data_IF_410618234038
#
_entry.id   IF_410618234038
#
_cell.length_a   1.000
_cell.length_b   1.000
_cell.length_c   1.000
_cell.angle_alpha   90.00
_cell.angle_beta   90.00
_cell.angle_gamma   90.00
#
_symmetry.space_group_name_H-M   'P 1'
#
loop_
_entity.id
_entity.type
_entity.pdbx_description
1 polymer ?
#
# COMPACT_ATOMS: atom_id res chain seq x y z
N UNK A 1 10.74 -4.06 2.37
CA UNK A 1 12.20 -4.53 2.28
C UNK A 1 12.53 -5.42 1.68
N UNK A 2 12.13 -6.66 2.27
CA UNK A 2 12.00 -8.17 1.29
C UNK A 2 11.60 -7.95 -0.11
N UNK A 3 10.66 -7.17 -0.24
CA UNK A 3 9.62 -7.16 -1.58
C UNK A 3 10.87 -6.12 -3.01
N UNK A 4 11.56 -5.29 -1.84
CA UNK A 4 12.32 -4.30 -3.37
C UNK A 4 13.13 -5.12 -3.57
N UNK A 5 13.99 -6.08 -1.97
CA UNK A 5 15.18 -6.69 -2.49
C UNK A 5 14.65 -8.46 -4.01
N UNK A 6 13.57 -8.62 -3.29
CA UNK A 6 12.95 -9.63 -4.21
C UNK A 6 13.11 -9.38 -5.55
N UNK A 7 12.78 -8.11 -6.14
CA UNK A 7 12.62 -7.71 -7.51
C UNK A 7 14.31 -6.73 -7.79
N UNK A 8 14.97 -6.34 -7.16
CA UNK A 8 16.22 -6.25 -7.32
C UNK A 8 16.80 -7.36 -7.75
N UNK A 9 17.02 -8.26 -6.84
CA UNK A 9 17.70 -9.64 -7.15
C UNK A 9 16.82 -10.53 -8.32
N UNK A 10 15.71 -10.58 -8.64
CA UNK A 10 14.95 -10.79 -10.18
C UNK A 10 15.35 -10.30 -11.20
N UNK A 11 15.54 -8.61 -11.30
CA UNK A 11 16.17 -8.17 -12.13
C UNK A 11 17.37 -7.99 -12.19
N UNK A 12 18.26 -8.22 -11.30
CA UNK A 12 19.90 -8.83 -12.13
C UNK A 12 20.15 -10.09 -12.08
N UNK A 13 19.28 -10.94 -11.89
CA UNK A 13 19.30 -12.74 -12.47
C UNK A 13 18.58 -12.08 -13.61
N UNK A 14 17.96 -11.86 -14.22
CA UNK A 14 17.35 -11.98 -15.76
C UNK A 14 18.25 -11.06 -16.87
N UNK A 15 19.01 -9.49 -16.28
CA UNK A 15 19.81 -9.42 -16.74
C UNK A 15 21.01 -10.35 -17.06
N UNK A 16 22.23 -10.69 -16.08
CA UNK A 16 23.23 -10.99 -15.63
C UNK A 16 23.19 -12.72 -16.41
N UNK A 17 22.33 -13.66 -16.18
CA UNK A 17 22.23 -14.69 -16.41
C UNK A 17 20.75 -14.93 -18.05
N UNK A 18 20.14 -14.34 -18.04
CA UNK A 18 19.49 -13.99 -19.23
C UNK A 18 19.70 -13.75 -20.38
N UNK A 19 20.43 -12.33 -20.11
CA UNK A 19 20.61 -11.28 -20.87
C UNK A 19 19.37 -10.66 -21.56
N UNK A 20 18.40 -10.17 -20.76
CA UNK A 20 17.39 -9.53 -21.25
C UNK A 20 17.90 -7.86 -21.00
N UNK A 21 17.73 -7.21 -22.48
CA UNK A 21 18.28 -5.83 -21.94
C UNK A 21 16.83 -4.96 -21.56
N UNK A 22 15.62 -5.62 -21.61
CA UNK A 22 15.02 -5.28 -20.86
C UNK A 22 13.55 -5.79 -19.94
N UNK A 23 13.86 -5.21 -18.85
CA UNK A 23 13.11 -5.96 -17.58
C UNK A 23 12.24 -4.95 -17.05
N UNK A 24 11.20 -4.25 -17.84
CA UNK A 24 10.27 -3.68 -17.52
C UNK A 24 8.71 -4.18 -17.36
N UNK A 25 8.37 -5.47 -17.91
CA UNK A 25 7.74 -5.97 -17.59
C UNK A 25 7.64 -6.89 -16.20
N UNK A 26 8.67 -6.60 -15.35
CA UNK A 26 8.44 -7.37 -14.35
C UNK A 26 8.13 -6.30 -13.08
N UNK A 27 7.44 -5.39 -13.37
CA UNK A 27 6.75 -4.41 -12.95
C UNK A 27 5.53 -4.64 -12.63
N UNK A 28 5.02 -4.51 -13.42
CA UNK A 28 3.50 -5.36 -13.55
C UNK A 28 3.30 -6.18 -12.90
N UNK A 29 4.06 -7.45 -12.94
CA UNK A 29 3.73 -8.43 -12.52
C UNK A 29 3.93 -8.32 -10.92
N UNK A 30 4.51 -7.57 -10.60
CA UNK A 30 5.13 -7.16 -9.28
C UNK A 30 3.54 -6.56 -8.65
N UNK A 31 3.25 -5.53 -8.98
CA UNK A 31 2.11 -4.28 -8.86
C UNK A 31 0.73 -5.44 -8.42
N UNK A 32 0.23 -6.53 -9.37
CA UNK A 32 -0.82 -7.15 -9.33
C UNK A 32 -0.88 -8.20 -8.35
N UNK A 33 0.97 -8.88 -8.42
CA UNK A 33 1.02 -9.78 -7.07
C UNK A 33 0.82 -9.76 -5.63
N UNK A 34 1.15 -8.06 -5.14
CA UNK A 34 1.41 -7.43 -4.31
C UNK A 34 -0.01 -7.33 -3.85
N UNK A 35 -0.79 -6.45 -4.74
CA UNK A 35 -2.00 -6.89 -4.68
C UNK A 35 -3.18 -7.62 -4.58
N UNK A 36 -3.15 -8.72 -5.41
CA UNK A 36 -3.76 -9.77 -4.89
C UNK A 36 -3.36 -10.78 -3.52
N UNK A 37 -2.03 -10.89 -3.22
CA UNK A 37 -1.44 -11.17 -2.08
C UNK A 37 -2.22 -10.73 -0.69
N UNK A 38 -2.16 -9.18 -0.43
CA UNK A 38 -2.50 -8.70 0.16
C UNK A 38 -3.92 -8.11 0.06
N UNK A 39 -4.64 -8.09 -0.57
CA UNK A 39 -6.47 -7.98 -0.67
C UNK A 39 -6.59 -9.50 0.12
N UNK A 40 -6.05 -10.23 -1.07
CA UNK A 40 -6.88 -11.84 -0.45
C UNK A 40 -6.23 -12.45 1.04
N UNK A 41 -5.01 -11.60 1.57
CA UNK A 41 -4.85 -11.91 3.26
C UNK A 41 -6.20 -11.22 3.68
N UNK A 42 -6.85 -10.00 3.55
CA UNK A 42 -7.25 -9.15 4.40
C UNK A 42 -8.87 -9.61 3.85
N UNK A 43 -9.06 -10.15 2.58
CA UNK A 43 -10.23 -10.82 2.91
C UNK A 43 -10.57 -12.06 3.69
N UNK A 44 -9.82 -12.91 4.02
CA UNK A 44 -9.39 -13.94 4.62
C UNK A 44 -9.77 -13.83 6.04
N UNK A 45 -8.66 -12.30 6.86
CA UNK A 45 -9.14 -12.18 7.95
C UNK A 45 -10.15 -11.29 8.53
N UNK A 46 -10.97 -11.03 7.32
CA UNK A 46 -12.02 -10.12 7.86
C UNK A 46 -13.22 -11.32 7.46
N UNK A 47 -13.12 -12.71 7.33
CA UNK A 47 -13.80 -13.40 7.64
C UNK A 47 -15.01 -13.46 6.23
N UNK A 48 -14.35 -12.72 5.35
CA UNK A 48 -15.17 -12.79 3.74
C UNK A 48 -15.46 -13.65 2.97
N UNK A 49 -16.58 -14.18 2.39
CA UNK A 49 -16.75 -15.11 1.85
C UNK A 49 -15.38 -15.46 0.61
N UNK A 50 -15.50 -16.66 0.41
CA UNK A 50 -14.25 -16.98 -0.73
C UNK A 50 -14.70 -16.77 -1.73
N UNK A 51 -15.67 -16.09 -2.60
CA UNK A 51 -16.37 -15.52 -3.38
C UNK A 51 -15.47 -14.36 -3.97
N UNK A 52 -14.85 -13.61 -2.62
CA UNK A 52 -14.29 -12.21 -2.76
C UNK A 52 -13.08 -12.19 -3.36
N UNK A 53 -12.43 -13.42 -3.47
CA UNK A 53 -11.41 -13.93 -3.89
C UNK A 53 -11.53 -13.53 -5.69
N UNK A 54 -12.63 -14.11 -6.26
CA UNK A 54 -12.51 -13.74 -7.63
C UNK A 54 -12.62 -12.38 -7.93
N UNK A 55 -13.17 -11.58 -7.52
CA UNK A 55 -13.43 -10.18 -8.57
C UNK A 55 -11.92 -9.86 -7.79
N UNK A 56 -11.00 -9.85 -6.96
CA UNK A 56 -9.81 -9.66 -5.92
C UNK A 56 -9.00 -10.02 -7.56
N UNK A 57 -9.38 -11.33 -8.13
CA UNK A 57 -8.31 -11.81 -8.62
C UNK A 57 -8.38 -11.79 -10.15
N UNK A 58 -9.63 -11.44 -10.46
CA UNK A 58 -10.16 -10.77 -11.75
C UNK A 58 -9.52 -9.06 -12.01
N UNK A 59 -9.15 -8.42 -11.13
CA UNK A 59 -8.78 -7.47 -10.95
C UNK A 59 -7.32 -7.14 -10.89
N UNK A 60 -7.30 -8.08 -9.91
CA UNK A 60 -5.32 -8.41 -10.40
C UNK A 60 -5.03 -8.63 -12.22
N UNK A 61 -5.79 -9.10 -12.37
CA UNK A 61 -5.19 -9.53 -13.75
C UNK A 61 -5.91 -8.23 -14.49
N UNK A 62 -6.62 -7.19 -14.52
CA UNK A 62 -7.28 -6.53 -15.16
C UNK A 62 -5.78 -5.36 -14.82
N UNK A 63 -5.15 -5.03 -14.12
CA UNK A 63 -3.73 -4.23 -13.43
C UNK A 63 -2.85 -5.01 -14.64
N UNK A 64 -2.83 -6.28 -14.58
CA UNK A 64 -1.92 -6.46 -15.31
C UNK A 64 -1.54 -5.91 -17.32
N UNK A 65 -2.93 -6.46 -17.56
CA UNK A 65 -3.52 -5.71 -19.08
C UNK A 65 -3.56 -4.73 -19.26
N UNK A 66 -4.46 -3.61 -18.42
CA UNK A 66 -4.08 -2.45 -18.49
C UNK A 66 -2.23 -1.91 -18.50
N UNK A 67 -1.65 -2.17 -17.74
CA UNK A 67 -0.23 -1.68 -18.00
C UNK A 67 0.28 -1.99 -19.51
N UNK A 68 -0.08 -3.43 -20.07
CA UNK A 68 0.55 -3.28 -21.37
C UNK A 68 -0.08 -2.64 -22.49
N UNK A 69 -1.44 -2.14 -22.24
CA UNK A 69 -1.84 -1.02 -23.26
C UNK A 69 -1.65 0.48 -22.97
N UNK A 70 -1.48 1.05 -22.14
CA UNK A 70 -1.34 2.12 -21.66
C UNK A 70 0.50 2.08 -20.82
N UNK A 71 0.93 2.43 -21.58
CA UNK A 71 2.69 3.15 -21.32
C UNK A 71 2.82 4.09 -20.00
N UNK A 72 1.77 5.26 -20.16
CA UNK A 72 1.64 6.46 -19.11
C UNK A 72 1.51 6.02 -17.83
N UNK A 73 0.64 5.00 -17.59
CA UNK A 73 -0.23 4.61 -16.24
C UNK A 73 0.28 3.75 -15.20
N UNK A 74 1.74 3.39 -14.86
CA UNK A 74 1.98 2.10 -14.40
C UNK A 74 1.66 3.37 -13.04
N UNK A 75 2.24 4.50 -12.85
CA UNK A 75 2.55 5.00 -11.30
C UNK A 75 0.92 5.23 -10.92
N UNK A 76 0.06 5.62 -11.78
CA UNK A 76 -1.38 5.69 -11.14
C UNK A 76 -2.18 4.22 -10.64
N UNK A 77 -1.59 3.02 -11.66
CA UNK A 77 -2.05 1.81 -11.59
C UNK A 77 -1.61 1.52 -10.11
N UNK A 78 -0.34 1.77 -9.94
CA UNK A 78 0.80 1.36 -8.19
C UNK A 78 -0.18 1.86 -7.36
N UNK A 79 -0.74 3.51 -7.58
CA UNK A 79 -1.36 4.42 -6.61
C UNK A 79 -2.67 3.65 -6.03
N UNK A 80 -3.30 3.72 -7.15
CA UNK A 80 -4.52 3.08 -6.94
C UNK A 80 -5.02 1.41 -6.32
N UNK A 81 -3.75 0.94 -6.68
CA UNK A 81 -3.66 -0.56 -6.08
C UNK A 81 -3.29 -0.55 -4.46
N UNK A 82 -2.86 0.56 -4.25
CA UNK A 82 -1.96 0.94 -2.60
C UNK A 82 -3.43 1.91 -2.01
N UNK A 83 -3.89 2.35 -2.38
CA UNK A 83 -4.97 2.93 -1.67
C UNK A 83 -6.06 1.70 -1.44
N UNK A 84 -6.52 0.73 -2.03
CA UNK A 84 -6.93 -0.39 -2.33
C UNK A 84 -6.68 -0.67 -0.95
N UNK A 85 -5.61 -1.33 -0.90
CA UNK A 85 -4.82 -1.95 0.15
C UNK A 85 -4.94 -1.15 1.49
N UNK A 86 -4.62 0.31 1.24
CA UNK A 86 -4.73 1.31 2.40
C UNK A 86 -6.59 1.01 3.29
N UNK A 87 -7.13 1.08 2.30
CA UNK A 87 -8.47 1.19 2.72
C UNK A 87 -8.79 -0.03 3.18
N UNK A 88 -8.87 -1.31 2.73
CA UNK A 88 -8.68 -2.71 3.22
C UNK A 88 -7.92 -2.88 4.76
N UNK A 89 -6.60 -2.15 5.21
CA UNK A 89 -5.82 -2.34 6.41
C UNK A 89 -6.56 -1.42 6.99
N UNK A 90 -7.10 -0.46 6.93
CA UNK A 90 -8.13 0.44 8.33
C UNK A 90 -8.87 -0.14 7.98
N UNK A 91 -10.12 -0.96 7.23
CA UNK A 91 -10.72 -1.48 7.16
C UNK A 91 -10.79 -2.64 8.45
N UNK A 92 -9.81 -3.41 8.55
CA UNK A 92 -9.87 -4.40 9.36
C UNK A 92 -8.87 -3.73 10.40
N UNK A 93 -8.56 -3.02 10.88
CA UNK A 93 -8.05 -2.64 11.83
C UNK A 93 -9.13 -1.56 12.71
N UNK A 94 -10.21 -1.36 11.98
CA UNK A 94 -11.93 -0.62 12.84
C UNK A 94 -12.18 -1.86 12.91
N UNK A 95 -12.66 -3.06 12.54
CA UNK A 95 -13.16 -4.37 12.95
C UNK A 95 -12.67 -4.53 14.59
N UNK A 96 -11.22 -5.11 13.95
CA UNK A 96 -10.43 -5.68 15.28
C UNK A 96 -10.60 -4.74 16.69
N UNK A 97 -10.85 -3.30 16.61
CA UNK A 97 -10.86 -1.95 17.18
C UNK A 97 -12.45 -2.12 17.88
N UNK A 98 -13.79 -2.79 16.62
CA UNK A 98 -14.53 -2.42 17.43
C UNK A 98 -15.72 -4.04 17.90
N UNK A 99 -14.69 -5.04 17.52
CA UNK A 99 -15.05 -6.17 17.68
C UNK A 99 -13.97 -7.32 18.81
N UNK A 100 -13.07 -7.07 18.74
CA UNK A 100 -12.13 -7.83 19.74
C UNK A 100 -11.56 -6.61 21.39
N UNK A 101 -12.01 -7.73 22.35
CA UNK A 101 -11.49 -6.83 23.10
C UNK A 101 -9.79 -7.18 23.66
N UNK A 102 -9.15 -8.03 22.55
CA UNK A 102 -8.20 -8.73 23.34
C UNK A 102 -7.42 -8.19 21.67
N UNK A 103 -6.14 -7.83 22.40
CA UNK A 103 -4.75 -7.06 21.95
C UNK A 103 -4.13 -8.24 21.25
N UNK A 104 -4.43 -8.44 20.03
CA UNK A 104 -4.19 -9.70 18.97
C UNK A 104 -2.81 -8.57 18.03
N UNK A 105 -1.72 -10.00 18.17
CA UNK A 105 0.04 -9.42 17.64
C UNK A 105 -0.74 -9.24 16.45
N UNK A 106 -1.51 -9.34 15.44
CA UNK A 106 -1.45 -8.66 14.57
C UNK A 106 -2.21 -7.86 14.17
N UNK A 107 -2.69 -7.21 14.90
CA UNK A 107 -3.15 -5.37 14.98
C UNK A 107 -2.30 -4.69 14.78
N UNK A 108 -0.77 -5.36 15.60
CA UNK A 108 0.52 -4.13 15.02
C UNK A 108 0.85 -4.49 13.51
N UNK A 109 0.67 -5.40 13.08
CA UNK A 109 1.42 -5.82 11.45
C UNK A 109 0.12 -5.25 10.48
N UNK A 110 -0.93 -4.87 10.62
CA UNK A 110 -1.68 -4.50 9.80
C UNK A 110 -1.76 -2.89 10.26
N UNK A 111 -1.84 -2.25 11.42
CA UNK A 111 -0.85 -0.87 11.75
C UNK A 111 0.01 -0.62 10.85
N UNK A 112 1.26 -1.49 10.74
CA UNK A 112 2.47 -1.03 10.19
C UNK A 112 2.13 -1.30 8.74
N UNK A 113 1.07 -2.31 8.10
CA UNK A 113 0.81 -2.28 6.94
C UNK A 113 -0.22 -0.58 6.23
N UNK A 114 -0.89 -0.60 7.02
CA UNK A 114 -1.73 0.16 7.17
C UNK A 114 -0.95 1.60 6.36
N UNK A 115 -0.19 1.85 7.74
CA UNK A 115 0.76 3.49 7.82
C UNK A 115 1.95 3.41 6.15
N UNK A 116 1.93 1.89 6.30
CA UNK A 116 3.55 1.57 5.27
C UNK A 116 2.39 2.60 3.53
N UNK A 117 1.33 1.86 3.51
CA UNK A 117 0.69 2.34 1.98
C UNK A 117 -0.37 3.33 2.32
N UNK A 118 -0.20 4.15 3.36
CA UNK A 118 -0.72 5.87 3.40
C UNK A 118 0.50 6.80 3.16
N UNK A 119 1.86 6.29 3.75
CA UNK A 119 2.54 6.94 2.90
C UNK A 119 3.48 7.08 1.62
N UNK A 120 2.93 5.55 0.85
CA UNK A 120 3.49 5.82 -0.05
C UNK A 120 2.18 6.25 -1.41
N UNK A 121 1.11 5.96 -0.63
CA UNK A 121 -0.03 7.05 -1.35
C UNK A 121 -0.16 8.08 -1.49
N UNK A 122 0.58 8.77 -0.26
CA UNK A 122 1.09 10.11 0.18
C UNK A 122 1.91 10.62 -0.91
N UNK A 123 3.20 10.14 -0.65
CA UNK A 123 4.12 10.21 -1.27
C UNK A 123 3.64 10.22 -3.03
N UNK A 124 3.04 9.31 -3.81
CA UNK A 124 2.56 9.38 -4.81
C UNK A 124 2.12 10.89 -5.23
N UNK A 125 0.74 10.87 -4.46
CA UNK A 125 0.36 12.49 -4.80
C UNK A 125 1.23 13.63 -4.82
N UNK A 126 2.15 13.60 -3.86
CA UNK A 126 3.44 14.46 -4.04
C UNK A 126 4.03 14.45 -5.32
N UNK A 127 4.63 13.32 -5.46
CA UNK A 127 5.20 13.49 -6.98
C UNK A 127 4.85 13.76 -8.17
N UNK A 128 3.32 13.67 -8.10
CA UNK A 128 2.44 14.25 -8.94
C UNK A 128 2.08 15.41 -9.33
N UNK A 129 1.92 16.09 -8.09
CA UNK A 129 2.12 17.60 -7.79
C UNK A 129 3.50 18.31 -8.16
N UNK A 130 4.66 17.76 -7.88
CA UNK A 130 6.41 18.29 -8.10
C UNK A 130 6.41 18.29 -9.79
N UNK A 131 5.87 17.25 -10.63
CA UNK A 131 6.28 17.09 -12.17
C UNK A 131 5.82 18.30 -12.79
N UNK A 132 4.49 19.25 -12.53
CA UNK A 132 4.28 20.40 -12.88
C UNK A 132 4.75 21.51 -12.20
N UNK A 133 5.87 21.78 -11.60
CA UNK A 133 6.38 22.64 -10.67
C UNK A 133 7.79 23.04 -10.88
N UNK A 134 8.09 24.32 -10.72
CA UNK A 134 9.18 25.03 -10.43
C UNK A 134 10.63 24.80 -9.27
N UNK A 135 11.63 24.61 -9.09
CA UNK A 135 12.13 24.23 -8.00
C UNK A 135 11.54 24.97 -6.75
N UNK A 136 11.66 25.89 -7.08
CA UNK A 136 11.42 26.91 -5.42
C UNK A 136 9.95 26.08 -4.73
N UNK A 137 9.11 26.57 -6.08
CA UNK A 137 7.81 26.20 -5.97
C UNK A 137 7.90 24.39 -5.13
N UNK A 138 8.79 23.95 -5.99
CA UNK A 138 9.18 22.13 -5.11
C UNK A 138 9.40 22.22 -3.97
N UNK A 139 10.35 22.93 -3.46
CA UNK A 139 10.90 22.82 -1.85
C UNK A 139 10.04 23.14 -0.93
N UNK A 140 9.27 24.13 -1.40
CA UNK A 140 8.04 24.85 -0.52
C UNK A 140 6.98 23.40 -0.06
N UNK A 141 6.47 22.94 -1.67
CA UNK A 141 5.41 21.99 -1.19
C UNK A 141 5.96 20.60 -0.71
N UNK A 142 7.25 20.22 -0.92
CA UNK A 142 7.45 19.15 -0.44
C UNK A 142 7.68 19.03 1.29
N UNK A 143 8.12 20.31 1.56
CA UNK A 143 8.30 20.83 3.24
C UNK A 143 7.15 20.71 3.79
N UNK A 144 6.02 21.29 3.31
CA UNK A 144 4.70 21.79 3.57
C UNK A 144 4.13 20.37 3.67
N UNK A 145 4.03 19.20 2.41
CA UNK A 145 3.31 18.00 3.34
C UNK A 145 4.14 17.23 3.94
N UNK A 146 5.80 17.42 4.52
CA UNK A 146 6.25 16.20 5.07
C UNK A 146 5.65 16.58 6.27
N UNK A 147 5.76 18.05 6.63
CA UNK A 147 5.28 18.30 8.16
C UNK A 147 3.66 18.16 7.95
N UNK A 148 2.88 18.06 7.42
CA UNK A 148 1.53 17.80 7.65
C UNK A 148 1.65 15.88 7.10
N UNK A 149 2.16 15.52 6.68
CA UNK A 149 2.60 13.90 6.86
C UNK A 149 2.99 13.70 8.36
N UNK A 150 3.58 14.49 9.28
CA UNK A 150 4.16 13.99 10.11
C UNK A 150 3.08 14.04 11.42
N UNK A 151 2.21 15.21 11.46
CA UNK A 151 1.03 15.90 11.85
C UNK A 151 0.25 14.69 11.74
N UNK A 152 -0.17 14.14 10.13
CA UNK A 152 -1.30 13.04 10.05
C UNK A 152 -0.71 11.75 11.06
N UNK A 153 0.51 11.79 10.64
CA UNK A 153 1.11 10.41 11.43
C UNK A 153 0.80 10.38 12.84
N UNK A 154 1.41 11.54 13.38
CA UNK A 154 1.26 11.85 14.93
C UNK A 154 -0.32 11.92 15.48
N UNK A 155 -1.47 11.79 14.50
CA UNK A 155 -2.43 12.31 14.48
C UNK A 155 -3.12 10.60 14.45
N UNK A 156 -2.84 10.06 13.47
CA UNK A 156 -3.24 8.62 13.28
C UNK A 156 -2.85 7.69 14.59
N UNK A 157 -1.44 7.34 15.34
CA UNK A 157 -1.15 6.87 15.86
C UNK A 157 -1.65 7.31 17.24
N UNK A 158 -1.58 9.08 17.62
CA UNK A 158 -2.22 8.98 18.92
C UNK A 158 -3.57 8.49 18.69
N UNK A 159 -4.68 8.67 17.75
CA UNK A 159 -6.04 8.17 17.69
C UNK A 159 -6.08 6.64 18.59
N UNK A 160 -5.44 5.78 17.80
CA UNK A 160 -5.09 4.53 17.86
C UNK A 160 -4.39 4.07 19.17
N UNK A 161 -3.58 4.81 19.93
CA UNK A 161 -3.30 4.76 21.08
C UNK A 161 -4.15 5.36 22.21
N UNK A 162 -4.88 6.14 21.83
CA UNK A 162 -5.77 6.86 22.77
C UNK A 162 -7.64 5.65 22.76
N UNK A 163 -7.93 5.16 21.76
CA UNK A 163 -8.73 4.38 21.60
C UNK A 163 -7.96 2.57 22.32
N UNK A 164 -7.04 2.33 22.60
CA UNK A 164 -6.68 1.45 22.80
C UNK A 164 -6.41 1.43 24.32
N UNK A 165 -6.05 2.73 24.80
CA UNK A 165 -5.90 3.27 26.20
C UNK A 165 -7.79 3.12 27.25
N UNK A 166 -8.21 3.80 26.30
CA UNK A 166 -9.79 3.83 26.92
C UNK A 166 -10.71 2.46 26.50
N UNK A 167 -10.46 1.22 25.95
CA UNK A 167 -10.65 0.24 25.83
C UNK A 167 -10.07 -0.63 27.16
N UNK A 168 -8.85 -0.67 27.32
CA UNK A 168 -8.46 -1.26 28.33
C UNK A 168 -8.78 -0.61 30.36
N UNK A 169 -9.02 0.55 30.30
CA UNK A 169 -9.48 0.94 31.30
C UNK A 169 -11.05 0.80 31.39
N UNK A 170 -11.67 -0.20 30.87
CA UNK A 170 -13.15 -0.18 30.88
C UNK A 170 -13.09 -1.70 31.15
N UNK A 171 -12.35 -2.30 31.02
CA UNK A 171 -12.06 -3.76 32.06
C UNK A 171 -11.82 -3.57 33.41
#
# INVERSE_FOLDING_TARGET
>A
MFFLFIIELTTNVLIEFFGYKNTSFIYPIFIAGEFFILTSLFIKKLKFSDYWLIPTLSLSVGLLIANQFFEVANDYIKAASNIIIMCLAGYTLLQEIKYNNKVNNFIVVDAFIFMYYTVSVFIFVLQNQLTSLSESTYFIILSTNNMLLIVFYASLLYTFLRLKKNILTKT
#
